data_IF_161604516829
#
_entry.id   IF_161604516829
#
_cell.length_a   1.000
_cell.length_b   1.000
_cell.length_c   1.000
_cell.angle_alpha   90.00
_cell.angle_beta   90.00
_cell.angle_gamma   90.00
#
_symmetry.space_group_name_H-M   'P 1'
#
loop_
_entity.id
_entity.type
_entity.pdbx_description
1 polymer ?
#
# COMPACT_ATOMS: atom_id res chain seq x y z
N UNK A 1 62.30 69.11 6.27
CA UNK A 1 61.89 68.32 5.95
C UNK A 1 60.60 68.04 5.91
N UNK A 2 59.83 67.64 4.31
CA UNK A 2 58.67 68.26 4.54
C UNK A 2 57.39 67.10 4.77
N UNK A 3 56.10 67.36 5.63
CA UNK A 3 55.50 66.57 6.06
C UNK A 3 55.29 65.27 5.24
N UNK A 4 55.33 65.33 4.06
CA UNK A 4 54.62 64.29 3.24
C UNK A 4 56.00 63.34 2.92
N UNK A 5 57.07 63.50 3.15
CA UNK A 5 58.22 62.59 3.23
C UNK A 5 58.54 62.08 4.65
N UNK A 6 57.95 62.19 5.30
CA UNK A 6 57.87 62.14 7.20
C UNK A 6 56.70 60.68 7.14
N UNK A 7 56.14 61.40 6.58
CA UNK A 7 54.79 60.33 6.68
C UNK A 7 54.95 58.69 5.30
N UNK A 8 55.76 59.55 4.31
CA UNK A 8 56.39 58.29 3.32
C UNK A 8 57.21 57.27 4.26
N UNK A 9 58.32 58.17 4.89
CA UNK A 9 59.59 57.46 5.45
C UNK A 9 58.90 56.66 6.87
N UNK A 10 57.71 57.04 7.40
CA UNK A 10 56.94 56.49 8.38
C UNK A 10 56.25 55.08 8.07
N UNK A 11 55.94 54.88 6.95
CA UNK A 11 54.74 54.05 6.13
C UNK A 11 55.51 53.31 5.47
N UNK A 12 56.98 53.47 5.43
CA UNK A 12 58.27 52.58 4.88
C UNK A 12 58.76 51.77 5.58
N UNK A 13 58.87 52.55 6.71
CA UNK A 13 59.69 52.12 7.88
C UNK A 13 58.19 50.99 9.08
N UNK A 14 57.55 51.31 8.59
CA UNK A 14 56.31 50.50 9.68
C UNK A 14 55.75 49.81 8.40
N UNK A 15 56.40 49.67 7.21
CA UNK A 15 55.12 48.77 6.40
C UNK A 15 54.99 47.44 6.85
N UNK A 16 56.36 46.73 7.47
CA UNK A 16 56.60 45.54 8.04
C UNK A 16 55.26 45.18 8.93
N UNK A 17 55.25 46.15 10.18
CA UNK A 17 54.39 45.92 11.28
C UNK A 17 52.97 46.24 10.90
N UNK A 18 52.51 47.03 9.88
CA UNK A 18 51.23 46.75 9.25
C UNK A 18 50.89 45.75 8.71
N UNK A 19 52.12 44.65 7.35
CA UNK A 19 51.85 43.91 6.79
C UNK A 19 51.47 42.96 7.92
N UNK A 20 52.35 42.57 9.26
CA UNK A 20 52.55 41.63 9.97
C UNK A 20 51.44 41.98 10.75
N UNK A 21 50.81 42.46 11.37
CA UNK A 21 49.35 42.94 11.72
C UNK A 21 48.64 42.58 10.56
N UNK A 22 48.52 42.37 9.59
CA UNK A 22 47.11 42.13 8.35
C UNK A 22 47.50 40.59 8.54
N UNK A 23 48.30 40.30 8.58
CA UNK A 23 48.90 38.59 8.52
C UNK A 23 47.97 37.76 9.91
N UNK A 24 48.53 38.34 10.89
CA UNK A 24 47.74 37.86 11.92
C UNK A 24 46.35 37.84 11.93
N UNK A 25 46.04 38.83 11.49
CA UNK A 25 44.31 39.12 11.74
C UNK A 25 44.10 38.01 10.35
N UNK A 26 44.61 38.20 9.38
CA UNK A 26 43.71 37.58 8.48
C UNK A 26 44.01 35.91 8.67
N UNK A 27 45.28 35.35 9.16
CA UNK A 27 45.24 34.13 10.12
C UNK A 27 44.26 33.72 11.09
N UNK A 28 44.02 34.70 12.31
CA UNK A 28 43.05 34.90 13.37
C UNK A 28 41.41 34.71 12.68
N UNK A 29 41.15 35.48 11.60
CA UNK A 29 39.53 35.35 10.75
C UNK A 29 39.71 33.96 9.85
N UNK A 30 40.54 33.67 9.33
CA UNK A 30 41.02 31.80 8.52
C UNK A 30 40.82 30.99 9.50
N UNK A 31 41.40 30.80 10.89
CA UNK A 31 40.85 29.81 11.83
C UNK A 31 39.72 29.73 13.14
N UNK A 32 39.11 30.87 13.28
CA UNK A 32 37.84 30.90 13.47
C UNK A 32 36.65 31.25 12.89
N UNK A 33 37.21 30.96 11.56
CA UNK A 33 36.11 30.52 10.10
C UNK A 33 35.97 29.35 9.84
N UNK A 34 37.06 28.45 9.89
CA UNK A 34 36.98 27.03 10.08
C UNK A 34 37.08 26.85 10.85
N UNK A 35 36.66 26.82 12.06
CA UNK A 35 36.52 26.06 13.37
C UNK A 35 35.13 26.34 13.31
N UNK A 36 34.52 27.92 13.40
CA UNK A 36 32.77 27.83 12.88
C UNK A 36 32.28 26.84 11.84
N UNK A 37 32.92 26.86 10.57
CA UNK A 37 32.38 26.01 9.51
C UNK A 37 32.43 24.31 10.43
N UNK A 38 33.39 23.73 10.73
CA UNK A 38 33.84 22.65 11.65
C UNK A 38 32.15 22.57 12.68
N UNK A 39 32.05 23.64 13.23
CA UNK A 39 31.11 23.29 14.39
C UNK A 39 29.66 23.10 13.62
N UNK A 40 29.74 24.15 12.62
CA UNK A 40 28.22 23.67 11.84
C UNK A 40 28.02 22.57 11.26
N UNK A 41 29.34 22.12 10.61
CA UNK A 41 29.61 20.47 9.37
C UNK A 41 28.90 19.87 11.20
N UNK A 42 29.63 19.73 12.16
CA UNK A 42 29.23 19.03 13.14
C UNK A 42 27.76 19.07 13.93
N UNK A 43 27.34 20.27 13.65
CA UNK A 43 25.87 20.31 14.00
C UNK A 43 24.90 19.92 13.32
N UNK A 44 25.16 19.62 11.96
CA UNK A 44 24.61 19.12 10.77
C UNK A 44 24.44 17.69 10.61
N UNK A 45 25.64 17.33 11.07
CA UNK A 45 25.78 15.84 11.05
C UNK A 45 25.12 14.93 12.56
N UNK A 46 25.23 16.11 13.59
CA UNK A 46 24.45 15.50 14.92
C UNK A 46 22.50 16.13 14.47
N UNK A 47 22.05 17.11 13.74
CA UNK A 47 21.22 16.54 13.57
C UNK A 47 20.33 15.59 12.46
N UNK A 48 21.12 15.27 11.28
CA UNK A 48 21.04 14.73 10.28
C UNK A 48 21.20 13.29 11.32
N UNK A 49 22.14 12.98 11.89
CA UNK A 49 21.97 11.53 13.12
C UNK A 49 20.81 11.24 14.07
N UNK A 50 20.26 12.15 14.52
CA UNK A 50 19.06 12.91 15.83
C UNK A 50 17.83 12.41 14.46
N UNK A 51 17.78 13.76 13.40
CA UNK A 51 16.54 13.03 12.13
C UNK A 51 16.48 11.40 11.71
N UNK A 52 17.75 10.44 11.43
CA UNK A 52 17.81 9.77 11.53
C UNK A 52 17.47 8.61 12.75
N UNK A 53 17.71 8.87 13.85
CA UNK A 53 17.50 8.24 15.33
C UNK A 53 15.85 8.29 14.88
N UNK A 54 15.61 9.34 15.01
CA UNK A 54 13.51 10.26 15.20
C UNK A 54 12.79 9.06 14.04
N UNK A 55 13.53 8.91 12.28
CA UNK A 55 12.94 8.19 11.37
C UNK A 55 12.66 6.68 12.00
N UNK A 56 13.87 6.12 12.69
CA UNK A 56 13.98 5.12 13.21
C UNK A 56 12.73 4.36 13.98
N UNK A 57 12.37 5.69 14.93
CA UNK A 57 11.85 5.06 16.37
C UNK A 57 10.55 5.54 15.78
N UNK A 58 9.56 5.23 14.58
CA UNK A 58 8.09 5.49 14.06
C UNK A 58 8.03 4.28 13.03
N UNK A 59 8.70 3.89 12.46
CA UNK A 59 8.30 2.96 11.74
C UNK A 59 8.23 1.70 12.54
N UNK A 60 7.35 0.84 12.12
CA UNK A 60 7.62 -0.10 12.20
C UNK A 60 8.10 -1.32 11.68
N UNK A 61 9.16 -2.29 11.92
CA UNK A 61 10.47 -2.45 11.13
C UNK A 61 9.70 -3.59 10.23
N UNK A 62 9.38 -3.43 8.97
CA UNK A 62 8.68 -4.50 7.70
C UNK A 62 9.25 -6.09 8.28
N UNK A 63 10.68 -5.80 8.60
CA UNK A 63 11.79 -7.08 9.90
C UNK A 63 11.70 -7.38 10.70
N UNK A 64 11.48 -8.73 11.51
CA UNK A 64 11.96 -8.67 12.95
C UNK A 64 13.11 -8.36 13.07
N UNK A 65 13.97 -8.55 14.78
CA UNK A 65 15.21 -7.85 14.94
C UNK A 65 15.41 -9.71 14.45
N UNK A 66 16.40 -10.37 14.37
CA UNK A 66 16.90 -11.12 13.84
C UNK A 66 18.28 -11.96 14.28
N UNK A 67 18.68 -11.18 15.53
CA UNK A 67 19.30 -11.35 16.46
C UNK A 67 19.42 -12.56 17.55
N UNK A 68 18.01 -13.13 18.02
CA UNK A 68 17.47 -14.26 18.41
C UNK A 68 17.50 -15.35 17.44
N UNK A 69 17.89 -16.27 17.38
CA UNK A 69 18.26 -17.62 16.88
C UNK A 69 16.46 -18.46 16.92
N UNK A 70 16.33 -18.10 17.69
CA UNK A 70 14.93 -19.05 18.16
C UNK A 70 13.61 -18.05 17.60
N UNK A 71 13.83 -17.04 16.77
CA UNK A 71 13.08 -16.97 15.72
C UNK A 71 12.67 -17.22 14.28
N UNK A 72 14.20 -17.87 14.39
CA UNK A 72 14.69 -18.37 13.05
C UNK A 72 14.12 -20.05 12.42
N UNK A 73 12.40 -19.72 12.20
CA UNK A 73 12.38 -20.87 11.83
C UNK A 73 11.53 -20.26 10.66
N UNK A 74 11.47 -21.66 9.62
CA UNK A 74 11.37 -21.36 8.74
C UNK A 74 9.06 -21.59 8.36
N UNK A 75 8.97 -20.93 7.45
CA UNK A 75 7.14 -20.63 7.08
C UNK A 75 6.80 -22.23 7.00
N UNK A 76 7.58 -23.04 6.52
CA UNK A 76 7.15 -24.60 6.16
C UNK A 76 8.25 -25.38 6.66
N UNK A 77 8.10 -27.08 7.27
CA UNK A 77 9.05 -27.25 6.95
C UNK A 77 10.11 -27.29 6.33
N UNK A 78 11.57 -27.49 7.09
CA UNK A 78 12.90 -27.63 5.89
C UNK A 78 12.93 -28.68 4.91
N UNK A 79 12.72 -29.99 5.32
CA UNK A 79 12.44 -31.31 5.21
C UNK A 79 11.14 -31.86 3.98
N UNK A 80 10.52 -30.66 4.26
CA UNK A 80 9.41 -30.46 3.00
C UNK A 80 9.79 -31.38 1.70
N UNK A 81 9.06 -32.44 0.91
CA UNK A 81 9.43 -33.15 0.45
C UNK A 81 9.10 -32.42 -1.27
N UNK A 82 9.80 -32.79 -2.13
CA UNK A 82 9.57 -31.79 -3.27
C UNK A 82 8.63 -33.13 -4.12
N UNK A 83 7.59 -32.84 -4.84
CA UNK A 83 6.81 -33.99 -5.68
C UNK A 83 7.15 -33.40 -7.32
N UNK A 84 6.72 -34.46 -8.08
CA UNK A 84 6.61 -34.21 -10.02
C UNK A 84 5.44 -32.92 -9.77
N UNK A 85 6.12 -32.21 -10.55
CA UNK A 85 4.72 -31.14 -11.25
C UNK A 85 4.17 -31.93 -12.30
N UNK A 86 2.89 -32.43 -12.83
CA UNK A 86 2.47 -32.66 -13.89
C UNK A 86 1.11 -32.38 -14.27
N UNK A 87 0.85 -30.96 -15.04
CA UNK A 87 -0.21 -29.98 -15.68
C UNK A 87 -0.92 -30.65 -16.55
N UNK A 88 -2.07 -30.74 -16.89
CA UNK A 88 -2.66 -30.89 -18.24
C UNK A 88 -1.81 -30.30 -19.16
N UNK A 89 -1.38 -31.05 -19.87
CA UNK A 89 -0.80 -30.60 -21.29
C UNK A 89 -1.89 -30.30 -22.95
N UNK A 90 -1.30 -29.27 -23.45
CA UNK A 90 -2.41 -29.06 -24.20
C UNK A 90 -1.87 -28.73 -25.84
N UNK A 91 -2.57 -28.49 -26.75
CA UNK A 91 -1.93 -28.16 -27.93
C UNK A 91 -1.97 -26.60 -28.04
N UNK A 92 -1.45 -26.22 -29.11
CA UNK A 92 -0.83 -24.77 -29.43
C UNK A 92 -2.45 -23.88 -29.48
N UNK A 93 -2.79 -24.71 -30.46
CA UNK A 93 -4.33 -24.38 -31.17
C UNK A 93 -5.53 -24.13 -29.64
N UNK A 94 -5.21 -25.13 -28.99
CA UNK A 94 -6.53 -25.18 -27.72
C UNK A 94 -6.10 -23.92 -26.75
N UNK A 95 -4.71 -23.77 -26.68
CA UNK A 95 -3.89 -22.49 -25.72
C UNK A 95 -4.70 -20.89 -26.52
N UNK A 96 -4.37 -20.70 -27.51
CA UNK A 96 -4.66 -19.90 -28.20
C UNK A 96 -6.14 -19.61 -28.28
N UNK A 97 -7.17 -20.60 -28.36
CA UNK A 97 -8.62 -20.33 -28.45
C UNK A 97 -8.52 -20.13 -26.80
N UNK A 98 -8.11 -20.67 -26.01
CA UNK A 98 -8.90 -20.64 -24.03
C UNK A 98 -8.01 -19.22 -23.86
N UNK A 99 -6.91 -19.00 -24.18
CA UNK A 99 -6.75 -17.31 -24.11
C UNK A 99 -7.49 -16.26 -24.46
N UNK A 100 -8.23 -16.33 -25.85
CA UNK A 100 -9.24 -15.46 -26.24
C UNK A 100 -10.01 -15.50 -25.58
N UNK A 101 -11.18 -16.70 -25.25
CA UNK A 101 -12.34 -16.69 -24.40
C UNK A 101 -12.37 -16.23 -23.40
N UNK A 102 -11.21 -16.43 -22.50
CA UNK A 102 -10.75 -16.06 -21.63
C UNK A 102 -10.32 -14.25 -21.46
N UNK A 103 -9.76 -13.68 -21.96
CA UNK A 103 -9.52 -11.78 -22.50
C UNK A 103 -10.95 -11.80 -23.00
N UNK A 104 -11.64 -12.12 -23.85
CA UNK A 104 -13.19 -11.89 -23.96
C UNK A 104 -14.11 -11.58 -23.08
N UNK A 105 -14.29 -12.76 -22.18
CA UNK A 105 -14.79 -13.07 -20.71
C UNK A 105 -14.28 -11.88 -19.58
N UNK A 106 -12.45 -11.51 -19.20
CA UNK A 106 -12.56 -10.88 -18.20
C UNK A 106 -12.77 -9.34 -19.00
N UNK A 107 -12.66 -9.00 -20.20
CA UNK A 107 -12.88 -7.66 -20.72
C UNK A 107 -14.25 -7.06 -20.55
N UNK A 108 -15.08 -7.93 -20.73
CA UNK A 108 -16.78 -7.75 -20.14
C UNK A 108 -16.85 -7.07 -18.81
N UNK A 109 -16.12 -7.71 -17.41
CA UNK A 109 -16.08 -7.36 -16.33
C UNK A 109 -15.54 -5.77 -16.08
N UNK A 110 -16.95 -4.79 -15.64
CA UNK A 110 -17.22 -3.86 -15.01
C UNK A 110 -17.29 -3.61 -13.55
N UNK A 111 -16.58 -2.64 -13.51
CA UNK A 111 -16.84 -2.10 -11.41
C UNK A 111 -18.32 -1.86 -11.59
N UNK A 112 -19.68 -2.13 -10.70
CA UNK A 112 -20.57 -2.01 -11.27
C UNK A 112 -21.22 -1.73 -9.22
N UNK A 113 -21.83 -0.63 -9.15
CA UNK A 113 -22.49 0.26 -8.04
C UNK A 113 -23.78 0.09 -7.11
N UNK A 114 -24.19 -0.58 -8.15
CA UNK A 114 -26.12 -0.89 -7.98
C UNK A 114 -26.16 -2.35 -8.11
N UNK A 115 -26.72 -2.86 -6.64
CA UNK A 115 -27.25 -4.68 -6.62
C UNK A 115 -28.28 -4.86 -6.85
N UNK A 116 -28.62 -6.06 -6.96
CA UNK A 116 -29.92 -6.83 -6.93
C UNK A 116 -29.69 -7.58 -5.45
N UNK A 117 -30.78 -7.13 -4.82
CA UNK A 117 -30.98 -8.08 -3.42
C UNK A 117 -31.17 -9.77 -3.18
N UNK A 118 -31.04 -10.28 -4.73
CA UNK A 118 -31.22 -11.40 -4.95
C UNK A 118 -29.95 -12.32 -4.11
N UNK A 119 -30.56 -13.45 -2.74
CA UNK A 119 -29.47 -13.72 -2.49
C UNK A 119 -28.40 -14.96 -3.29
N UNK A 120 -27.46 -14.94 -3.11
CA UNK A 120 -26.39 -15.45 -3.56
C UNK A 120 -26.06 -16.75 -2.64
N UNK A 121 -25.95 -17.99 -3.12
CA UNK A 121 -26.10 -19.13 -2.33
C UNK A 121 -24.51 -19.89 -1.62
N UNK A 122 -24.40 -20.23 -0.25
CA UNK A 122 -23.66 -19.90 0.24
C UNK A 122 -21.99 -21.12 -0.57
N UNK A 123 -22.62 -22.01 -1.44
CA UNK A 123 -21.61 -22.54 -1.87
C UNK A 123 -20.94 -21.52 -3.25
N UNK A 124 -21.68 -20.74 -3.68
CA UNK A 124 -20.94 -20.10 -4.79
C UNK A 124 -19.90 -19.47 -3.68
N UNK A 125 -20.60 -18.20 -2.90
CA UNK A 125 -19.25 -17.42 -1.89
C UNK A 125 -18.06 -18.44 -1.71
N UNK A 126 -18.41 -19.81 -1.08
CA UNK A 126 -17.09 -20.49 -0.45
C UNK A 126 -16.36 -20.89 -1.90
N UNK A 127 -16.97 -21.36 -2.61
CA UNK A 127 -16.10 -21.78 -4.15
C UNK A 127 -15.42 -20.32 -4.85
N UNK A 128 -15.76 -19.02 -4.93
CA UNK A 128 -15.16 -18.27 -4.94
C UNK A 128 -14.10 -17.63 -4.05
N UNK A 129 -13.86 -17.94 -3.14
CA UNK A 129 -13.22 -18.05 -1.87
C UNK A 129 -12.09 -18.53 -2.09
N UNK A 130 -12.57 -20.40 -2.30
CA UNK A 130 -11.61 -21.05 -2.19
C UNK A 130 -10.48 -21.21 -3.17
N UNK A 131 -11.36 -20.14 -4.58
CA UNK A 131 -10.47 -19.71 -6.02
C UNK A 131 -9.39 -19.03 -5.80
N UNK A 132 -9.80 -17.63 -4.67
CA UNK A 132 -8.84 -16.90 -4.32
C UNK A 132 -7.48 -17.70 -3.27
N UNK A 133 -7.99 -18.57 -2.28
CA UNK A 133 -7.00 -19.20 -1.76
C UNK A 133 -6.25 -20.06 -2.43
N UNK A 134 -6.22 -20.03 -3.65
CA UNK A 134 -5.01 -20.57 -4.25
C UNK A 134 -4.57 -19.83 -5.08
N UNK A 135 -4.16 -18.63 -4.20
CA UNK A 135 -3.26 -17.63 -4.87
C UNK A 135 -1.63 -18.11 -4.42
N UNK A 136 -0.70 -17.37 -5.38
CA UNK A 136 0.70 -17.91 -4.89
C UNK A 136 0.87 -16.29 -3.38
N UNK A 137 1.90 -16.93 -2.17
CA UNK A 137 2.11 -15.84 -1.38
C UNK A 137 3.41 -16.38 -0.69
N UNK A 138 4.07 -15.29 -0.58
CA UNK A 138 5.64 -15.07 -0.34
C UNK A 138 5.69 -16.28 0.82
N UNK A 139 6.66 -17.13 0.46
CA UNK A 139 7.24 -17.83 1.47
C UNK A 139 5.85 -19.26 1.93
N UNK A 140 4.64 -19.37 0.83
CA UNK A 140 3.89 -19.70 1.31
C UNK A 140 2.99 -19.88 2.36
N UNK A 141 2.64 -18.50 2.92
CA UNK A 141 2.54 -17.65 4.32
C UNK A 141 0.56 -17.47 4.29
N UNK A 142 0.22 -17.69 2.59
CA UNK A 142 -1.30 -17.33 2.93
C UNK A 142 -1.73 -16.62 3.79
N UNK A 143 -1.48 -15.27 3.55
CA UNK A 143 -1.62 -13.88 4.75
C UNK A 143 -2.82 -13.03 4.43
N UNK A 144 -3.85 -13.65 4.08
CA UNK A 144 -5.31 -13.53 3.92
C UNK A 144 -6.14 -14.55 5.13
N UNK A 145 -7.41 -13.24 5.06
CA UNK A 145 -8.91 -13.46 5.71
C UNK A 145 -9.70 -13.30 4.86
N UNK A 146 -10.87 -13.81 4.26
CA UNK A 146 -12.16 -13.42 3.83
C UNK A 146 -12.91 -13.47 4.38
N UNK A 147 -13.51 -12.12 5.02
CA UNK A 147 -14.97 -11.83 5.49
C UNK A 147 -15.76 -11.97 5.17
N UNK A 148 -16.80 -12.90 5.06
CA UNK A 148 -18.05 -12.99 4.39
C UNK A 148 -19.40 -12.40 5.12
N UNK A 149 -20.05 -11.52 5.06
CA UNK A 149 -21.02 -10.44 5.83
C UNK A 149 -22.13 -10.72 4.72
N UNK A 150 -23.50 -11.64 5.27
CA UNK A 150 -24.30 -11.70 4.51
C UNK A 150 -25.90 -10.55 5.70
N UNK A 151 -25.69 -10.89 6.76
CA UNK A 151 -26.17 -10.33 8.25
C UNK A 151 -26.79 -8.24 7.90
N UNK A 152 -27.91 -8.36 7.81
CA UNK A 152 -28.40 -7.16 7.27
C UNK A 152 -27.67 -6.06 8.30
N UNK A 153 -28.09 -6.62 9.15
CA UNK A 153 -27.61 -5.72 10.71
C UNK A 153 -26.21 -5.15 10.41
N UNK A 154 -25.08 -5.90 10.20
CA UNK A 154 -23.72 -5.93 10.19
C UNK A 154 -23.13 -5.42 8.96
N UNK A 155 -24.24 -5.29 8.17
CA UNK A 155 -24.16 -4.39 6.37
C UNK A 155 -24.28 -3.15 6.64
N UNK A 156 -25.61 -3.22 7.72
CA UNK A 156 -25.76 -1.63 7.87
C UNK A 156 -24.71 -0.84 8.73
N UNK A 157 -24.45 -1.71 10.12
CA UNK A 157 -23.59 -1.53 10.77
C UNK A 157 -22.29 -0.70 9.92
N UNK A 158 -21.48 -1.30 8.89
CA UNK A 158 -20.22 -1.26 8.09
C UNK A 158 -20.82 0.04 7.47
N UNK A 159 -21.93 0.29 6.73
CA UNK A 159 -22.45 1.18 5.53
C UNK A 159 -22.01 2.12 6.36
N UNK A 160 -22.61 2.87 7.87
CA UNK A 160 -22.37 3.46 8.50
C UNK A 160 -21.03 4.02 8.97
N UNK A 161 -20.39 2.94 9.21
CA UNK A 161 -19.10 3.42 9.51
C UNK A 161 -18.12 4.32 8.39
N UNK A 162 -18.78 3.47 6.72
CA UNK A 162 -18.11 3.86 5.99
C UNK A 162 -18.42 5.28 4.97
N UNK A 163 -19.96 5.17 5.26
CA UNK A 163 -20.34 6.56 5.11
C UNK A 163 -19.86 7.78 5.68
N UNK A 164 -19.58 7.82 7.13
CA UNK A 164 -19.32 8.63 8.32
C UNK A 164 -18.04 9.21 7.63
N UNK A 165 -16.89 8.14 7.57
CA UNK A 165 -15.64 8.65 7.28
C UNK A 165 -15.02 8.75 5.96
N UNK A 166 -15.87 8.11 4.67
CA UNK A 166 -16.46 8.92 3.52
C UNK A 166 -16.60 10.58 3.80
N UNK A 167 -17.87 11.07 4.30
CA UNK A 167 -17.81 12.30 4.62
C UNK A 167 -16.31 13.07 4.62
N UNK A 168 -15.82 12.99 5.85
CA UNK A 168 -14.91 13.34 6.35
C UNK A 168 -13.58 13.18 5.17
N UNK A 169 -13.44 12.10 4.34
CA UNK A 169 -12.50 12.18 3.60
C UNK A 169 -12.91 12.73 2.36
N UNK A 170 -14.01 13.26 1.47
CA UNK A 170 -14.36 14.06 0.61
C UNK A 170 -14.26 15.29 1.40
N UNK A 171 -14.63 15.77 2.47
CA UNK A 171 -14.78 17.10 2.90
C UNK A 171 -13.21 18.01 3.39
N UNK A 172 -12.74 16.68 3.72
CA UNK A 172 -11.47 17.27 4.78
C UNK A 172 -9.91 16.39 4.22
N UNK A 173 -9.77 15.11 3.85
CA UNK A 173 -9.02 14.60 4.04
C UNK A 173 -8.08 14.03 2.41
N UNK A 174 -9.45 14.30 1.60
CA UNK A 174 -8.96 13.90 0.36
C UNK A 174 -8.50 15.23 -0.38
N UNK A 175 -7.49 15.39 -1.79
CA UNK A 175 -7.04 16.53 -1.98
C UNK A 175 -7.88 16.66 -2.85
N UNK A 176 -8.00 18.37 -3.69
CA UNK A 176 -8.88 18.68 -4.37
C UNK A 176 -8.59 18.23 -6.03
N UNK A 177 -7.73 17.68 -6.33
CA UNK A 177 -7.20 16.41 -7.19
C UNK A 177 -7.70 15.35 -7.31
N UNK A 178 -7.97 14.62 -6.72
CA UNK A 178 -8.32 13.37 -6.12
C UNK A 178 -9.72 13.41 -5.96
N UNK A 179 -10.29 14.27 -5.86
CA UNK A 179 -11.69 14.81 -5.76
C UNK A 179 -12.17 15.05 -7.22
N UNK A 180 -11.68 15.61 -7.90
CA UNK A 180 -11.67 16.02 -8.97
C UNK A 180 -11.83 14.83 -10.10
N UNK A 181 -10.89 14.10 -10.05
CA UNK A 181 -10.23 12.97 -10.70
C UNK A 181 -11.95 12.03 -10.26
N UNK A 182 -12.73 11.63 -9.13
CA UNK A 182 -13.66 10.76 -9.10
C UNK A 182 -15.04 11.50 -9.78
N UNK A 183 -15.33 12.82 -9.91
CA UNK A 183 -16.03 13.43 -10.63
C UNK A 183 -16.80 11.67 -11.86
N UNK A 184 -16.02 11.74 -12.83
CA UNK A 184 -16.30 11.27 -13.66
C UNK A 184 -16.89 9.71 -13.55
N UNK A 185 -16.48 9.02 -11.84
CA UNK A 185 -17.51 7.86 -11.31
C UNK A 185 -18.82 8.33 -10.31
N UNK A 186 -19.26 9.37 -10.85
CA UNK A 186 -20.43 10.16 -10.44
C UNK A 186 -20.18 9.21 -8.63
N UNK A 187 -19.36 8.83 -7.99
CA UNK A 187 -18.93 8.60 -6.51
C UNK A 187 -19.82 9.71 -5.61
N UNK A 188 -20.09 9.60 -4.70
CA UNK A 188 -20.64 10.11 -2.99
C UNK A 188 -20.04 9.48 -2.28
N UNK A 189 -20.20 10.25 -0.49
CA UNK A 189 -20.12 9.82 0.34
C UNK A 189 -21.27 8.58 0.88
N UNK A 190 -22.38 8.79 0.07
CA UNK A 190 -23.33 7.76 0.53
C UNK A 190 -22.94 6.55 -0.54
N UNK A 191 -23.16 5.12 0.45
CA UNK A 191 -22.95 4.36 -0.34
C UNK A 191 -23.93 2.92 0.14
N UNK A 192 -24.83 3.26 -0.61
CA UNK A 192 -26.40 2.33 -0.77
C UNK A 192 -26.25 0.76 -0.91
N UNK A 193 -24.75 0.79 -1.85
CA UNK A 193 -24.51 -0.97 -2.31
C UNK A 193 -24.38 -2.03 -0.79
N UNK A 194 -23.53 -1.22 -0.02
CA UNK A 194 -23.13 -1.42 1.25
C UNK A 194 -24.22 -2.30 2.07
N UNK A 195 -25.25 -1.97 1.85
CA UNK A 195 -26.64 -2.48 2.22
C UNK A 195 -27.47 -3.18 1.24
N UNK A 196 -27.59 -2.81 0.35
CA UNK A 196 -28.12 -3.55 -0.90
C UNK A 196 -27.51 -4.99 -1.36
N UNK A 197 -26.58 -5.07 -1.56
CA UNK A 197 -25.70 -5.84 -1.96
C UNK A 197 -26.24 -7.25 -1.01
N UNK A 198 -26.49 -8.23 -1.80
CA UNK A 198 -26.58 -9.55 -0.64
C UNK A 198 -25.69 -10.34 0.10
N UNK A 199 -24.08 -9.78 -0.38
CA UNK A 199 -22.57 -10.14 0.43
C UNK A 199 -21.45 -9.31 0.13
N UNK A 200 -21.33 -9.04 1.32
CA UNK A 200 -20.05 -8.17 1.06
C UNK A 200 -18.79 -8.98 1.49
N UNK A 201 -17.85 -8.46 1.01
CA UNK A 201 -16.20 -9.67 0.94
C UNK A 201 -15.62 -9.02 1.93
N UNK A 202 -14.95 -8.75 2.48
CA UNK A 202 -13.47 -7.97 3.36
C UNK A 202 -12.77 -8.72 3.36
N UNK A 203 -11.49 -8.74 2.46
CA UNK A 203 -10.56 -8.91 2.16
C UNK A 203 -9.93 -8.29 3.45
N UNK A 204 -8.86 -9.09 4.24
CA UNK A 204 -8.09 -8.74 5.34
C UNK A 204 -6.68 -9.16 4.88
N UNK A 205 -5.80 -8.53 4.81
CA UNK A 205 -4.07 -9.06 5.01
C UNK A 205 -3.93 -9.40 6.68
N UNK A 206 -3.48 -10.67 6.64
CA UNK A 206 -2.36 -10.71 7.94
C UNK A 206 -1.05 -10.03 8.05
N UNK A 207 -0.53 -9.37 8.91
CA UNK A 207 0.76 -8.84 8.94
C UNK A 207 1.97 -9.53 9.26
N UNK A 208 1.12 -10.36 10.18
CA UNK A 208 1.99 -11.46 10.69
C UNK A 208 1.06 -12.66 10.89
N UNK A 209 1.57 -13.61 11.76
CA UNK A 209 0.69 -14.73 12.02
C UNK A 209 1.50 -15.25 13.78
N UNK A 210 0.82 -16.00 14.36
CA UNK A 210 1.60 -16.64 15.56
C UNK A 210 1.93 -17.66 15.79
N UNK A 211 2.69 -18.90 15.86
CA UNK A 211 3.21 -19.75 16.09
C UNK A 211 2.89 -20.58 17.24
N UNK A 212 3.14 -21.32 17.55
CA UNK A 212 2.56 -22.99 18.30
C UNK A 212 3.17 -22.26 19.96
N UNK A 213 4.42 -21.61 19.70
CA UNK A 213 4.99 -21.13 21.20
C UNK A 213 4.62 -19.84 21.29
N UNK A 214 3.43 -19.17 20.74
CA UNK A 214 3.28 -17.48 21.00
C UNK A 214 4.46 -16.54 20.06
N UNK A 215 5.72 -16.85 19.59
CA UNK A 215 6.01 -16.44 18.55
C UNK A 215 5.89 -15.40 17.02
N UNK A 216 6.02 -14.64 16.75
CA UNK A 216 5.14 -13.94 15.54
C UNK A 216 6.14 -14.91 14.30
N UNK A 217 5.00 -15.64 13.46
CA UNK A 217 5.36 -15.49 11.83
C UNK A 217 5.35 -14.59 10.75
N UNK A 218 6.12 -13.87 10.32
CA UNK A 218 6.21 -12.93 9.83
C UNK A 218 5.28 -13.40 7.93
N UNK A 219 5.29 -12.56 8.06
CA UNK A 219 4.11 -12.46 6.47
C UNK A 219 4.51 -11.55 4.96
N UNK A 220 5.91 -12.11 4.05
CA UNK A 220 6.33 -11.62 3.50
C UNK A 220 5.84 -10.89 2.03
N UNK A 221 5.76 -9.87 1.82
CA UNK A 221 4.97 -9.63 0.82
C UNK A 221 3.84 -9.43 0.87
N UNK A 222 2.76 -9.28 2.42
CA UNK A 222 1.72 -10.15 2.26
C UNK A 222 0.46 -8.86 1.77
N UNK A 223 1.12 -7.39 1.45
CA UNK A 223 -0.18 -6.97 1.04
C UNK A 223 -0.25 -7.08 -0.96
N UNK A 224 0.96 -7.52 -1.11
CA UNK A 224 1.08 -8.23 -2.52
C UNK A 224 -0.05 -9.39 -2.91
N UNK A 225 1.29 -10.33 -1.81
CA UNK A 225 0.31 -11.80 -2.10
C UNK A 225 -1.17 -11.62 -1.98
N UNK A 226 -1.70 -10.82 -1.05
CA UNK A 226 -3.17 -10.37 -0.63
C UNK A 226 -3.98 -9.84 -2.05
N UNK A 227 -3.27 -9.22 -2.51
CA UNK A 227 -3.71 -8.23 -3.90
C UNK A 227 -3.98 -9.31 -5.22
N UNK A 228 -2.78 -10.09 -5.06
CA UNK A 228 -2.84 -11.36 -6.59
C UNK A 228 -4.06 -12.17 -5.83
N UNK A 229 -4.30 -12.09 -4.78
CA UNK A 229 -5.72 -13.69 -4.08
C UNK A 229 -6.83 -12.42 -4.93
N UNK A 230 -7.06 -10.72 -3.85
CA UNK A 230 -8.18 -10.35 -4.78
C UNK A 230 -8.55 -10.30 -6.11
N UNK A 231 -7.40 -10.02 -6.97
CA UNK A 231 -7.21 -10.40 -8.44
C UNK A 231 -8.12 -12.05 -8.68
N UNK A 232 -7.73 -12.77 -8.34
CA UNK A 232 -8.32 -13.81 -8.30
C UNK A 232 -9.73 -13.75 -7.87
N UNK A 233 -9.78 -13.78 -6.90
CA UNK A 233 -11.40 -13.43 -6.82
C UNK A 233 -11.92 -12.65 -7.43
N UNK A 234 -11.89 -11.56 -7.95
CA UNK A 234 -12.71 -10.77 -9.23
C UNK A 234 -13.26 -11.46 -10.32
N UNK A 235 -11.69 -12.39 -10.60
CA UNK A 235 -12.08 -13.16 -11.64
C UNK A 235 -12.79 -14.66 -11.22
N UNK A 236 -13.16 -14.94 -10.30
CA UNK A 236 -13.93 -15.94 -10.20
C UNK A 236 -15.52 -15.55 -10.32
N UNK A 237 -15.45 -13.99 -9.66
CA UNK A 237 -16.96 -13.77 -9.11
C UNK A 237 -17.12 -13.11 -10.96
N UNK A 238 -16.37 -12.74 -11.50
CA UNK A 238 -16.71 -12.76 -13.51
C UNK A 238 -17.13 -13.86 -14.06
N UNK A 239 -16.56 -14.92 -13.46
CA UNK A 239 -17.05 -16.30 -14.41
C UNK A 239 -18.24 -17.20 -13.58
N UNK A 240 -18.28 -16.93 -12.94
CA UNK A 240 -20.09 -17.29 -11.94
C UNK A 240 -21.50 -16.15 -12.52
N UNK A 241 -20.59 -14.83 -13.28
CA UNK A 241 -21.58 -14.10 -14.03
C UNK A 241 -22.17 -12.97 -12.70
N UNK A 242 -21.50 -13.21 -11.37
CA UNK A 242 -21.93 -12.04 -10.88
C UNK A 242 -20.91 -10.66 -11.25
N UNK A 243 -21.09 -9.57 -10.22
CA UNK A 243 -20.47 -8.15 -10.17
C UNK A 243 -19.66 -7.96 -9.06
N UNK A 244 -18.79 -7.32 -8.76
CA UNK A 244 -18.58 -6.70 -7.43
C UNK A 244 -17.93 -5.25 -7.78
N UNK A 245 -17.61 -4.35 -6.93
CA UNK A 245 -17.03 -3.38 -6.45
C UNK A 245 -15.99 -3.35 -5.37
N UNK A 246 -14.82 -3.16 -6.29
CA UNK A 246 -13.21 -2.95 -5.85
C UNK A 246 -13.25 -1.27 -5.04
N UNK A 247 -13.74 -1.58 -3.39
CA UNK A 247 -13.78 -0.33 -2.67
C UNK A 247 -12.43 -0.60 -1.90
N UNK A 248 -11.74 0.54 -1.70
CA UNK A 248 -10.57 0.68 -0.33
C UNK A 248 -11.33 1.67 0.85
N UNK A 249 -12.05 1.26 1.78
CA UNK A 249 -12.47 2.65 2.52
C UNK A 249 -11.74 3.05 3.28
N UNK A 250 -11.12 4.07 3.13
CA UNK A 250 -10.36 4.81 3.92
C UNK A 250 -10.55 5.77 5.40
N UNK A 251 -9.35 5.33 6.12
CA UNK A 251 -9.89 5.20 7.49
C UNK A 251 -10.42 4.79 8.44
N UNK A 252 -11.52 3.50 7.53
CA UNK A 252 -12.20 2.49 8.04
C UNK A 252 -11.77 1.73 9.16
N UNK A 253 -10.58 1.00 8.77
CA UNK A 253 -10.10 -0.33 9.02
C UNK A 253 -9.72 -0.40 10.70
N UNK A 254 -9.53 0.32 11.41
CA UNK A 254 -10.16 0.60 13.50
C UNK A 254 -11.16 -0.24 13.84
N UNK A 255 -12.12 0.18 13.05
CA UNK A 255 -13.83 0.57 13.12
C UNK A 255 -14.41 -0.61 12.66
N UNK A 256 -13.72 -1.04 11.39
CA UNK A 256 -14.40 -2.33 10.86
C UNK A 256 -14.00 -3.60 11.64
N UNK A 257 -12.62 -3.48 11.75
CA UNK A 257 -11.60 -4.66 12.48
C UNK A 257 -12.72 -5.31 13.70
N UNK A 258 -12.74 -3.84 14.89
CA UNK A 258 -13.27 -4.26 15.92
C UNK A 258 -14.60 -4.20 15.77
N UNK A 259 -15.54 -3.90 14.71
CA UNK A 259 -17.12 -4.53 14.80
C UNK A 259 -17.14 -5.97 14.06
N UNK A 260 -15.82 -6.52 13.63
CA UNK A 260 -16.17 -8.01 12.58
C UNK A 260 -15.38 -8.93 13.53
N UNK A 261 -15.22 -8.50 15.00
CA UNK A 261 -14.22 -8.66 15.76
C UNK A 261 -12.76 -9.79 15.30
N UNK A 262 -12.30 -8.90 14.16
CA UNK A 262 -10.46 -9.05 13.61
C UNK A 262 -9.62 -8.78 14.37
N UNK A 263 -8.71 -9.48 14.59
CA UNK A 263 -7.37 -9.66 15.63
C UNK A 263 -6.43 -8.06 15.14
N UNK A 264 -5.55 -7.66 16.03
CA UNK A 264 -4.72 -6.53 15.45
C UNK A 264 -3.51 -6.62 14.08
N UNK A 265 -3.27 -7.79 14.03
CA UNK A 265 -2.54 -8.35 12.92
C UNK A 265 -3.28 -8.26 11.89
N UNK A 266 -4.18 -7.81 11.96
CA UNK A 266 -5.11 -8.30 10.09
C UNK A 266 -5.88 -6.26 9.82
N UNK A 267 -5.68 -6.35 9.21
CA UNK A 267 -5.81 -4.91 8.07
C UNK A 267 -6.84 -5.71 6.47
N UNK A 268 -7.33 -4.71 6.79
CA UNK A 268 -8.51 -4.07 5.68
C UNK A 268 -7.85 -3.91 4.73
N UNK A 269 -7.43 -4.68 3.66
CA UNK A 269 -7.16 -4.29 2.02
C UNK A 269 -8.09 -4.22 1.09
N UNK A 270 -9.26 -4.28 1.02
CA UNK A 270 -10.87 -4.35 0.28
C UNK A 270 -11.61 -4.99 1.15
N UNK A 271 -12.95 -4.12 0.60
CA UNK A 271 -14.43 -4.30 0.80
C UNK A 271 -14.97 -4.43 -0.96
N UNK A 272 -15.75 -5.63 -0.55
CA UNK A 272 -16.31 -5.94 -2.11
C UNK A 272 -17.56 -6.26 -2.00
N UNK A 273 -18.33 -5.31 -2.14
CA UNK A 273 -19.89 -5.83 -2.36
C UNK A 273 -20.07 -6.68 -3.69
N UNK A 274 -20.75 -8.10 -3.32
CA UNK A 274 -20.83 -9.01 -4.51
C UNK A 274 -22.32 -9.06 -4.39
N UNK A 275 -22.28 -9.64 -6.04
CA UNK A 275 -24.36 -9.86 -6.44
C UNK A 275 -24.42 -10.20 -7.46
N UNK A 276 -25.57 -9.97 -8.07
CA UNK A 276 -26.16 -9.50 -9.36
C UNK A 276 -26.07 -8.29 -9.37
N UNK A 277 -25.91 -7.70 -10.80
CA UNK A 277 -26.58 -6.00 -11.18
C UNK A 277 -27.83 -5.67 -10.83
N UNK A 278 -27.97 -4.63 -10.59
CA UNK A 278 -29.54 -3.83 -10.37
C UNK A 278 -30.10 -3.87 -11.82
N UNK A 279 -31.07 -4.75 -12.25
CA UNK A 279 -31.91 -4.11 -13.56
C UNK A 279 -31.51 -2.72 -14.57
N UNK A 280 -31.25 -2.12 -13.88
CA UNK A 280 -31.20 -0.53 -13.96
C UNK A 280 -29.86 -0.06 -13.59
N UNK A 281 -28.96 -1.14 -13.61
CA UNK A 281 -27.23 -0.55 -13.47
C UNK A 281 -26.68 -0.13 -14.42
N UNK A 282 -26.04 1.17 -14.61
CA UNK A 282 -24.90 1.75 -15.53
C UNK A 282 -23.79 1.62 -14.71
N UNK A 283 -22.32 1.95 -15.67
CA UNK A 283 -21.56 1.92 -15.80
C UNK A 283 -20.66 3.24 -16.43
N UNK A 284 -19.87 4.13 -15.99
CA UNK A 284 -19.67 4.94 -16.34
C UNK A 284 -18.71 4.22 -18.30
N UNK A 285 -19.28 5.01 -18.86
CA UNK A 285 -18.75 4.58 -20.57
C UNK A 285 -16.83 5.58 -20.62
N UNK A 286 -16.11 4.34 -20.29
CA UNK A 286 -14.41 4.03 -19.95
C UNK A 286 -14.02 3.21 -21.18
N UNK A 287 -12.74 3.54 -21.46
CA UNK A 287 -12.24 2.54 -22.70
C UNK A 287 -10.75 2.56 -21.74
N UNK A 288 -10.38 1.03 -22.00
CA UNK A 288 -9.14 0.52 -21.36
C UNK A 288 -8.39 1.02 -22.34
N UNK A 289 -7.00 1.21 -21.85
CA UNK A 289 -5.89 0.93 -22.71
C UNK A 289 -5.60 0.10 -23.89
N UNK A 290 -5.27 0.32 -24.85
CA UNK A 290 -4.54 -0.75 -25.64
C UNK A 290 -3.57 -1.95 -25.52
N UNK A 291 -3.35 -2.37 -26.55
CA UNK A 291 -2.26 -3.69 -25.55
C UNK A 291 -1.18 -3.06 -25.95
N UNK A 292 -0.58 -2.07 -26.98
CA UNK A 292 0.78 -1.10 -26.77
C UNK A 292 0.75 -0.18 -26.10
N UNK A 293 0.21 0.04 -25.16
CA UNK A 293 0.15 1.17 -24.33
C UNK A 293 0.76 0.54 -23.10
N UNK A 294 0.36 -0.74 -23.20
CA UNK A 294 0.53 -2.30 -21.63
C UNK A 294 1.87 -2.61 -21.76
N UNK A 295 2.03 -3.28 -23.02
CA UNK A 295 2.67 -4.12 -23.15
C UNK A 295 3.96 -3.58 -24.15
N UNK A 296 5.12 -3.74 -23.33
CA UNK A 296 6.47 -3.96 -23.90
C UNK A 296 7.23 -5.15 -24.13
N UNK A 297 6.98 -5.35 -25.87
CA UNK A 297 8.45 -6.60 -26.06
C UNK A 297 9.76 -6.19 -25.82
N UNK A 298 10.50 -6.69 -25.96
CA UNK A 298 12.03 -6.70 -26.25
C UNK A 298 12.41 -7.74 -26.78
#
# INVERSE_FOLDING_TARGET
MNIISLTLWTLEHNCYYVYTVLIVFFIGFTVVHKNRLEANLNRTAATKKKLARKWNSGRERDFPDDDDPDHLVPAIPEDTPHVPYKPPQRTDEEILRRSREYYELMAQRRTVRAFSPEPIPDEVLNNIIKTAGTSPSGAHTEPWTFVVVQDQSVKEAIRTIVEEEEELNYTQRMSRQWVTDLKPFATKHIKPYLSEAPALLLVFRQTHSWRADGKKKMHYYSEVSVAIAAGILLAAIQYCGLVALTSTPLNCNARLRELLSRPVNERLELLLPVGRPHQNATVPDLSRKTLSEIMVKI
#
